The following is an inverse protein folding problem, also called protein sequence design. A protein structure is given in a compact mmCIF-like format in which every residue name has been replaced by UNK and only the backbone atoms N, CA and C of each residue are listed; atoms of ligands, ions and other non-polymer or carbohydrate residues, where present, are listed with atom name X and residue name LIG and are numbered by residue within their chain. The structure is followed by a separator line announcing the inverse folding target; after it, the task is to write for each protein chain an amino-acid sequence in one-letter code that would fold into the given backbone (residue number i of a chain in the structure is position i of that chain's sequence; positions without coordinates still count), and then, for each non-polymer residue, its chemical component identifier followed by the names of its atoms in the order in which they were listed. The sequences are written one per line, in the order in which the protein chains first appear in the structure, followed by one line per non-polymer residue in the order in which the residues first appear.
data_IF_844376266282
#
_entry.id   IF_844376266282
#
_cell.length_a   1.000
_cell.length_b   1.000
_cell.length_c   1.000
_cell.angle_alpha   90.00
_cell.angle_beta   90.00
_cell.angle_gamma   90.00
#
_symmetry.space_group_name_H-M   'P 1'
#
loop_
_entity.id
_entity.type
_entity.pdbx_description
1 polymer ?
#
# COMPACT_ATOMS: atom_id res chain seq x y z
N UNK A 1 1.66 24.19 -1.15
CA UNK A 1 0.87 24.52 -0.97
C UNK A 1 -0.64 23.96 -1.44
N UNK A 2 -0.49 24.09 -2.86
CA UNK A 2 -1.75 22.80 -2.98
C UNK A 2 -1.23 21.39 -2.86
N UNK A 3 -0.59 20.89 -3.20
CA UNK A 3 0.53 19.86 -3.09
C UNK A 3 0.05 18.93 -1.94
N UNK A 4 0.03 20.36 -0.81
CA UNK A 4 -0.10 19.80 0.57
C UNK A 4 -1.90 19.65 1.37
N UNK A 5 -2.16 20.21 0.41
CA UNK A 5 -3.94 20.02 0.61
C UNK A 5 -3.93 18.59 0.23
N UNK A 6 -3.95 18.52 -1.42
CA UNK A 6 -3.87 17.16 -1.79
C UNK A 6 -3.34 16.27 -1.20
N UNK A 7 -2.69 16.29 -0.92
CA UNK A 7 -1.56 15.12 -0.13
C UNK A 7 -2.63 14.73 1.29
N UNK A 8 -2.80 15.63 1.71
CA UNK A 8 -3.87 15.39 3.43
C UNK A 8 -5.03 14.79 2.58
N UNK A 9 -5.86 15.28 2.00
CA UNK A 9 -7.20 14.39 0.97
C UNK A 9 -6.97 13.40 0.74
N UNK A 10 -5.63 13.14 -0.07
CA UNK A 10 -5.27 11.57 -0.45
C UNK A 10 -5.18 10.57 0.48
N UNK A 11 -4.47 11.37 1.30
CA UNK A 11 -3.98 10.13 2.97
C UNK A 11 -4.99 9.70 3.52
N UNK A 12 -5.88 10.93 3.68
CA UNK A 12 -7.37 10.42 4.58
C UNK A 12 -8.23 9.26 3.69
N UNK A 13 -8.08 9.22 2.42
CA UNK A 13 -8.85 8.53 1.39
C UNK A 13 -8.47 6.91 1.74
N UNK A 14 -6.96 6.99 1.89
CA UNK A 14 -6.18 5.73 1.93
C UNK A 14 -6.86 4.42 3.01
N UNK A 15 -7.22 5.18 4.03
CA UNK A 15 -7.90 4.05 4.95
C UNK A 15 -9.30 3.06 4.22
N UNK A 16 -9.37 3.88 3.41
CA UNK A 16 -11.04 3.31 2.62
C UNK A 16 -10.78 2.73 1.56
N UNK A 17 -9.03 2.95 0.73
CA UNK A 17 -8.55 2.00 -0.12
C UNK A 17 -8.53 0.75 0.18
N UNK A 18 -7.62 0.69 1.32
CA UNK A 18 -7.30 -0.69 2.33
C UNK A 18 -8.43 -1.28 2.92
N UNK A 19 -9.59 -0.97 3.18
CA UNK A 19 -10.61 -1.73 3.98
C UNK A 19 -11.70 -2.02 2.81
N UNK A 20 -11.53 -1.31 1.24
CA UNK A 20 -12.12 -1.94 0.06
C UNK A 20 -10.91 -3.00 -0.40
N UNK A 21 -9.70 -3.29 -0.59
CA UNK A 21 -8.78 -4.21 -0.95
C UNK A 21 -9.00 -5.69 0.46
N UNK A 22 -9.43 -5.02 1.14
CA UNK A 22 -9.12 -5.86 2.69
C UNK A 22 -10.57 -6.67 2.20
N UNK A 23 -11.88 -6.18 2.11
CA UNK A 23 -12.85 -6.79 2.00
C UNK A 23 -12.77 -7.76 0.43
N UNK A 24 -12.17 -6.89 -0.73
CA UNK A 24 -11.45 -7.94 -1.76
C UNK A 24 -11.26 -9.17 -1.63
N UNK A 25 -10.13 -9.06 -0.37
CA UNK A 25 -9.34 -10.34 -0.37
C UNK A 25 -10.03 -11.42 0.32
N UNK A 26 -10.95 -11.14 1.21
CA UNK A 26 -11.88 -12.03 2.27
C UNK A 26 -12.72 -11.97 1.85
N UNK A 27 -13.63 -11.86 1.41
CA UNK A 27 -15.37 -12.07 0.63
C UNK A 27 -14.90 -13.36 -0.23
N UNK A 28 -15.92 -14.16 -0.18
CA UNK A 28 -16.13 -15.31 -1.19
C UNK A 28 -16.49 -14.60 -2.44
N UNK A 29 -15.97 -15.25 -3.41
CA UNK A 29 -16.26 -15.22 -4.73
C UNK A 29 -16.98 -14.88 -5.11
N UNK A 30 -17.79 -13.53 -5.69
CA UNK A 30 -18.68 -12.99 -6.64
C UNK A 30 -19.59 -12.12 -5.52
N UNK A 31 -19.14 -12.19 -4.02
CA UNK A 31 -19.76 -11.73 -2.56
C UNK A 31 -19.79 -9.82 -3.40
N UNK A 32 -18.96 -9.36 -3.35
CA UNK A 32 -18.53 -8.28 -3.87
C UNK A 32 -18.66 -7.85 -5.47
N UNK A 33 -20.00 -6.95 -5.63
CA UNK A 33 -20.65 -6.86 -6.74
C UNK A 33 -19.61 -5.84 -7.92
N UNK A 34 -19.34 -6.24 -8.87
CA UNK A 34 -18.72 -5.93 -10.42
C UNK A 34 -18.41 -3.96 -10.24
N UNK A 35 -19.84 -3.33 -10.02
CA UNK A 35 -20.00 -2.20 -9.50
C UNK A 35 -19.54 -1.57 -9.05
N UNK A 36 -19.46 -1.89 -7.31
CA UNK A 36 -18.51 -1.97 -6.93
C UNK A 36 -17.11 -1.65 -6.97
N UNK A 37 -16.89 -3.08 -7.48
CA UNK A 37 -15.28 -2.96 -7.91
C UNK A 37 -14.96 -1.97 -8.66
N UNK A 38 -15.98 -1.78 -9.84
CA UNK A 38 -15.60 -0.45 -10.62
C UNK A 38 -15.50 0.91 -10.32
N UNK A 39 -16.14 1.00 -9.11
CA UNK A 39 -15.95 2.20 -8.43
C UNK A 39 -14.86 2.75 -7.79
N UNK A 40 -14.37 1.21 -6.92
CA UNK A 40 -13.14 2.18 -6.76
C UNK A 40 -11.94 1.72 -7.61
N UNK A 41 -11.67 0.79 -8.54
CA UNK A 41 -11.08 1.36 -9.43
C UNK A 41 -10.88 2.30 -10.12
N UNK A 42 -12.21 2.97 -10.47
CA UNK A 42 -12.45 4.64 -10.69
C UNK A 42 -11.76 5.20 -9.86
N UNK A 43 -11.73 5.41 -8.68
CA UNK A 43 -11.39 6.27 -7.46
C UNK A 43 -9.43 6.39 -8.01
N UNK A 44 -9.16 4.75 -7.89
CA UNK A 44 -7.79 4.47 -7.52
C UNK A 44 -7.11 4.73 -9.16
N UNK A 45 -7.71 5.15 -10.19
CA UNK A 45 -6.88 5.16 -11.72
C UNK A 45 -7.22 6.78 -11.68
N UNK A 46 -8.57 7.66 -10.73
CA UNK A 46 -8.21 8.93 -11.10
C UNK A 46 -7.36 9.29 -9.79
N UNK A 47 -6.71 8.92 -8.32
CA UNK A 47 -5.61 9.47 -7.75
C UNK A 47 -4.40 8.93 -8.50
N UNK A 48 -4.50 8.14 -9.50
CA UNK A 48 -3.12 7.81 -9.84
C UNK A 48 -2.68 8.73 -11.02
N UNK A 49 -3.56 9.50 -11.84
CA UNK A 49 -3.70 10.12 -12.46
C UNK A 49 -2.95 11.76 -11.67
N UNK A 50 -3.36 11.96 -10.51
CA UNK A 50 -2.95 12.75 -9.98
C UNK A 50 -1.42 12.92 -8.86
N UNK A 51 -0.98 11.96 -9.53
CA UNK A 51 0.49 11.28 -9.17
C UNK A 51 0.83 10.25 -7.96
N UNK A 52 -0.48 9.98 -7.55
CA UNK A 52 -0.33 8.76 -7.02
C UNK A 52 0.46 7.20 -7.50
N UNK A 53 1.22 6.42 -6.57
CA UNK A 53 2.04 5.89 -6.87
C UNK A 53 1.80 4.58 -5.35
N UNK A 54 1.75 2.73 -5.88
CA UNK A 54 2.09 2.66 -4.63
C UNK A 54 3.58 2.09 -4.16
N UNK A 55 4.30 2.18 -3.15
CA UNK A 55 5.08 2.01 -3.27
C UNK A 55 5.79 0.45 -3.09
N UNK A 56 6.91 0.52 -3.88
CA UNK A 56 7.73 -1.31 -3.85
C UNK A 56 8.32 -1.45 -2.37
N UNK A 57 7.38 -2.81 -2.21
CA UNK A 57 8.11 -3.10 -0.78
C UNK A 57 8.14 -4.68 -1.02
N UNK A 58 7.28 -5.44 -1.23
CA UNK A 58 7.38 -6.89 -1.22
C UNK A 58 8.17 -7.60 -1.87
N UNK A 59 9.58 -8.20 -1.56
CA UNK A 59 10.69 -8.89 -2.16
C UNK A 59 11.88 -7.05 -2.37
N UNK A 60 11.49 -6.24 -1.92
CA UNK A 60 12.63 -5.30 -1.41
C UNK A 60 13.40 -5.38 -0.61
N UNK A 61 14.64 -4.97 -0.78
CA UNK A 61 15.67 -5.03 0.68
C UNK A 61 14.73 -3.62 1.32
N UNK A 62 14.89 -4.21 2.70
CA UNK A 62 14.16 -3.11 3.59
C UNK A 62 14.51 -2.01 3.69
N UNK A 63 13.93 -1.01 3.66
CA UNK A 63 14.92 0.78 3.44
C UNK A 63 13.75 1.60 4.09
N UNK A 64 14.31 1.91 5.48
CA UNK A 64 13.72 2.64 6.56
C UNK A 64 13.43 4.22 6.25
N UNK A 65 13.41 4.87 4.60
CA UNK A 65 12.83 6.30 4.25
C UNK A 65 11.82 6.02 3.42
N UNK A 66 11.00 4.66 3.11
CA UNK A 66 9.91 4.12 2.58
C UNK A 66 8.61 2.72 2.96
N UNK A 67 9.79 2.41 4.38
CA UNK A 67 9.46 1.13 4.95
C UNK A 67 9.09 1.17 6.52
N UNK A 68 8.17 0.74 7.05
CA UNK A 68 8.15 1.09 8.90
C UNK A 68 8.33 -0.16 8.87
N UNK A 69 9.01 -1.30 9.88
CA UNK A 69 9.08 -2.53 10.22
C UNK A 69 8.59 -2.68 11.54
N UNK A 70 7.24 -3.14 11.26
CA UNK A 70 6.23 -3.65 12.14
C UNK A 70 6.89 -4.81 13.34
N UNK A 71 7.26 -5.96 12.27
CA UNK A 71 7.67 -7.16 12.64
C UNK A 71 8.79 -7.67 12.05
N UNK A 72 9.53 -8.70 12.58
CA UNK A 72 10.47 -9.53 12.04
C UNK A 72 10.02 -10.82 11.93
N UNK A 73 10.13 -11.60 10.25
CA UNK A 73 10.25 -13.16 11.03
C UNK A 73 11.49 -13.95 9.99
N UNK A 74 11.60 -15.12 10.84
CA UNK A 74 12.77 -16.12 10.25
C UNK A 74 12.50 -15.90 8.47
N UNK A 75 13.74 -15.28 7.79
CA UNK A 75 13.78 -15.63 6.40
C UNK A 75 13.56 -17.01 5.83
N UNK A 76 12.42 -17.05 5.11
CA UNK A 76 12.39 -18.60 4.14
C UNK A 76 13.97 -19.11 3.94
N UNK A 77 14.86 -17.77 3.19
CA UNK A 77 16.15 -18.50 2.43
C UNK A 77 17.33 -17.54 3.08
N UNK A 78 18.29 -17.41 2.76
CA UNK A 78 19.39 -16.54 3.32
C UNK A 78 19.44 -15.49 2.36
N UNK A 79 19.11 -15.59 1.30
CA UNK A 79 18.27 -14.33 0.06
C UNK A 79 17.54 -13.75 0.79
N UNK A 80 16.46 -13.89 1.62
CA UNK A 80 15.11 -13.23 2.04
C UNK A 80 15.72 -12.40 3.32
N UNK A 81 17.14 -12.41 3.74
CA UNK A 81 16.91 -11.63 5.10
C UNK A 81 17.65 -10.60 4.79
N UNK A 82 16.74 -9.20 5.49
CA UNK A 82 16.91 -8.01 5.04
C UNK A 82 15.53 -7.42 4.25
N UNK A 83 14.76 -8.34 3.50
CA UNK A 83 14.09 -8.11 2.63
C UNK A 83 12.99 -8.36 3.27
N UNK A 84 12.06 -7.44 3.07
CA UNK A 84 10.34 -7.44 2.86
C UNK A 84 9.75 -8.70 2.68
N UNK A 85 9.61 -9.40 3.43
CA UNK A 85 8.85 -10.42 3.30
C UNK A 85 7.16 -10.20 2.97
N UNK A 86 6.49 -9.27 3.77
CA UNK A 86 4.77 -9.40 3.22
C UNK A 86 4.81 -7.74 3.98
N UNK A 87 3.55 -6.75 3.26
CA UNK A 87 2.92 -5.54 3.90
C UNK A 87 1.71 -6.24 4.04
N UNK A 88 1.97 -5.46 5.05
CA UNK A 88 0.43 -5.36 6.25
C UNK A 88 -0.05 -4.32 5.88
N UNK A 89 0.37 -2.75 5.45
CA UNK A 89 -0.53 -2.04 4.89
C UNK A 89 0.11 -1.30 3.69
N UNK A 90 -0.33 -0.85 2.73
CA UNK A 90 0.60 -0.43 1.54
C UNK A 90 0.93 1.25 1.64
N UNK A 91 2.25 1.37 1.07
CA UNK A 91 2.75 2.66 1.80
C UNK A 91 2.31 3.49 -0.09
N UNK A 92 2.30 4.67 0.25
CA UNK A 92 2.22 5.59 -0.92
C UNK A 92 3.20 6.72 -1.35
N UNK A 93 3.28 6.70 -2.54
CA UNK A 93 3.75 8.40 -2.66
C UNK A 93 2.73 9.12 -3.73
N UNK A 94 2.98 10.43 -3.52
CA UNK A 94 1.90 11.34 -4.42
C UNK A 94 3.42 12.34 -4.89
N UNK A 95 3.04 12.38 -6.48
CA UNK A 95 4.41 13.21 -7.25
C UNK A 95 5.30 12.77 -6.46
N UNK A 96 6.22 11.53 -6.06
CA UNK A 96 7.05 11.12 -5.62
C UNK A 96 7.53 11.48 -4.54
N UNK A 97 6.80 11.75 -3.60
CA UNK A 97 7.01 11.84 -2.03
C UNK A 97 6.00 11.40 -1.20
N UNK A 98 6.62 10.56 0.06
CA UNK A 98 6.07 9.88 0.39
C UNK A 98 4.98 10.48 1.41
N UNK A 99 3.63 9.75 1.37
CA UNK A 99 2.74 10.43 1.85
C UNK A 99 2.31 9.13 3.15
N UNK A 100 2.69 7.74 3.03
CA UNK A 100 2.50 7.23 3.87
C UNK A 100 3.29 5.66 3.87
N UNK A 101 4.07 5.57 4.25
CA UNK A 101 4.99 4.30 4.88
C UNK A 101 4.70 3.09 4.53
N UNK A 102 4.67 1.59 3.44
CA UNK A 102 4.43 0.44 3.59
C UNK A 102 4.97 -0.02 4.98
N UNK A 103 3.72 -0.73 6.13
CA UNK A 103 4.11 -1.21 7.05
C UNK A 103 4.01 -2.50 6.92
N UNK A 104 5.55 -3.12 7.11
CA UNK A 104 5.92 -4.36 5.99
C UNK A 104 6.75 -5.28 7.48
N UNK A 105 6.71 -6.93 7.29
CA UNK A 105 7.02 -7.22 7.69
C UNK A 105 8.92 -7.69 6.89
N UNK A 106 9.76 -8.20 7.96
CA UNK A 106 10.85 -8.11 7.52
C UNK A 106 12.05 -9.19 7.56
N UNK A 107 12.08 -9.96 6.85
CA UNK A 107 13.32 -11.30 7.39
C UNK A 107 14.42 -10.73 8.40
N UNK A 108 14.51 -12.08 9.02
CA UNK A 108 15.58 -12.25 9.79
C UNK A 108 16.78 -13.03 9.75
#
# INVERSE_FOLDING_TARGET
MLQTAAAGVITDLLPSIDNYERALANAPEGEISEGIQLIFKGILNTLQTKGLKELPAKGEVFNADFHDCITQYPAPSEEDKGKVLDVLEKGYTLNDKVIRFAKVVVGN
#
